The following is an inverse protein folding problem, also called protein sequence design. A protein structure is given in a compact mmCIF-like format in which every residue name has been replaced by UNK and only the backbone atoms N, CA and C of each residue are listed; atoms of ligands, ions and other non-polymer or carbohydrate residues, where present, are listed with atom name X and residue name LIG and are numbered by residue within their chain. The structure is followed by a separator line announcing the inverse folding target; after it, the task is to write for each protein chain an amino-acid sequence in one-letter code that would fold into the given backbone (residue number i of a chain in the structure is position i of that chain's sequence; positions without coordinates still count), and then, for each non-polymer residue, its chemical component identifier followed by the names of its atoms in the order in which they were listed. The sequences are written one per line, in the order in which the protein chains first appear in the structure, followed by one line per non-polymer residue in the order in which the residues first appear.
data_IF_662460692531
#
_entry.id   IF_662460692531
#
_cell.length_a   1.000
_cell.length_b   1.000
_cell.length_c   1.000
_cell.angle_alpha   90.00
_cell.angle_beta   90.00
_cell.angle_gamma   90.00
#
_symmetry.space_group_name_H-M   'P 1'
#
loop_
_entity.id
_entity.type
_entity.pdbx_description
1 polymer ?
#
# COMPACT_ATOMS: atom_id res chain seq x y z
N UNK A 1 14.25 -30.79 13.26
CA UNK A 1 15.82 -31.17 12.32
C UNK A 1 16.63 -30.00 11.96
N UNK A 2 17.80 -29.91 12.33
CA UNK A 2 18.36 -28.62 12.22
C UNK A 2 18.48 -28.17 10.18
N UNK A 3 18.32 -27.52 9.44
CA UNK A 3 18.37 -27.24 8.47
C UNK A 3 19.62 -27.07 8.01
N UNK A 4 20.31 -27.77 7.15
CA UNK A 4 21.59 -27.57 7.07
C UNK A 4 21.31 -26.59 5.69
N UNK A 5 21.27 -25.60 5.63
CA UNK A 5 21.76 -24.21 5.09
C UNK A 5 22.93 -24.74 3.81
N UNK A 6 23.29 -24.82 2.92
CA UNK A 6 24.51 -24.52 2.20
C UNK A 6 24.30 -23.37 2.09
N UNK A 7 25.82 -22.85 2.73
CA UNK A 7 26.07 -21.36 2.39
C UNK A 7 26.85 -21.18 1.05
N UNK A 8 25.95 -20.98 -0.06
CA UNK A 8 25.98 -20.41 -0.93
C UNK A 8 26.73 -18.96 -0.54
N UNK A 9 27.71 -18.50 -1.31
CA UNK A 9 28.42 -17.40 -1.05
C UNK A 9 27.42 -16.52 -1.71
N UNK A 10 26.18 -15.64 -1.11
CA UNK A 10 25.45 -14.39 -2.17
C UNK A 10 26.32 -13.63 -2.33
N UNK A 11 26.44 -13.19 -4.01
CA UNK A 11 27.49 -11.98 -4.00
C UNK A 11 26.90 -10.66 -3.85
N UNK A 12 27.62 -9.79 -3.14
CA UNK A 12 26.99 -8.67 -2.58
C UNK A 12 28.08 -7.58 -3.16
N UNK A 13 27.29 -6.80 -3.42
CA UNK A 13 27.88 -5.58 -4.81
C UNK A 13 27.99 -4.21 -3.41
N UNK A 14 29.11 -3.55 -3.93
CA UNK A 14 29.33 -2.32 -3.37
C UNK A 14 28.18 -0.77 -3.68
N UNK A 15 28.18 0.28 -3.19
CA UNK A 15 27.19 1.20 -3.48
C UNK A 15 27.67 1.73 -4.54
N UNK A 16 29.30 2.09 -4.93
CA UNK A 16 29.77 2.49 -5.70
C UNK A 16 29.67 2.10 -7.41
N UNK A 17 29.69 0.58 -7.02
CA UNK A 17 29.37 -0.66 -8.42
C UNK A 17 27.97 -0.35 -8.51
N UNK A 18 27.17 -0.59 -7.77
CA UNK A 18 25.85 -0.30 -7.66
C UNK A 18 24.98 0.91 -8.57
N UNK A 19 25.92 2.08 -8.10
CA UNK A 19 25.51 3.38 -8.59
C UNK A 19 26.08 3.45 -10.12
N UNK A 20 27.16 3.11 -10.29
CA UNK A 20 27.61 3.19 -11.64
C UNK A 20 27.01 1.98 -12.44
N UNK A 21 26.33 1.00 -11.98
CA UNK A 21 25.82 0.24 -13.13
C UNK A 21 24.24 0.74 -13.80
N UNK A 22 23.88 0.98 -12.04
CA UNK A 22 22.12 1.85 -12.66
C UNK A 22 22.21 3.05 -12.92
N UNK A 23 23.47 4.20 -12.85
CA UNK A 23 23.41 5.17 -13.57
C UNK A 23 23.81 4.82 -15.66
N UNK A 24 24.22 3.85 -16.12
CA UNK A 24 24.61 3.03 -17.14
C UNK A 24 23.27 2.60 -17.67
N UNK A 25 22.50 1.68 -16.76
CA UNK A 25 20.90 1.23 -17.17
C UNK A 25 20.05 2.45 -17.84
N UNK A 26 19.98 3.58 -16.56
CA UNK A 26 19.51 4.46 -16.65
C UNK A 26 19.80 5.21 -18.04
N UNK A 27 20.70 5.63 -18.54
CA UNK A 27 21.81 5.78 -19.46
C UNK A 27 21.77 7.35 -19.30
N UNK A 28 22.06 7.33 -17.88
CA UNK A 28 23.30 8.78 -17.45
C UNK A 28 22.23 9.38 -16.59
N UNK A 29 20.95 9.23 -15.97
CA UNK A 29 19.76 9.37 -15.39
C UNK A 29 20.21 9.35 -13.70
N UNK A 30 20.93 10.06 -13.10
CA UNK A 30 21.25 9.26 -11.97
C UNK A 30 19.80 9.23 -10.97
N UNK A 31 19.08 10.25 -10.92
CA UNK A 31 17.43 10.25 -10.06
C UNK A 31 16.85 9.00 -10.03
N UNK A 32 17.10 8.59 -11.36
CA UNK A 32 16.44 7.46 -11.77
C UNK A 32 17.20 6.23 -11.12
N UNK A 33 18.63 5.84 -11.29
CA UNK A 33 19.34 5.49 -10.60
C UNK A 33 19.26 4.97 -8.93
N UNK A 34 19.64 6.27 -7.97
CA UNK A 34 19.43 6.25 -6.83
C UNK A 34 18.38 6.31 -6.39
N UNK A 35 17.27 6.37 -7.03
CA UNK A 35 15.73 6.43 -6.70
C UNK A 35 15.67 4.85 -6.57
N UNK A 36 16.41 3.87 -7.39
CA UNK A 36 15.90 2.92 -7.56
C UNK A 36 16.81 1.76 -6.76
N UNK A 37 17.73 2.07 -6.37
CA UNK A 37 18.96 1.88 -5.38
C UNK A 37 18.62 1.58 -3.72
N UNK A 38 17.93 2.96 -3.80
CA UNK A 38 17.37 2.97 -2.71
C UNK A 38 16.09 2.54 -2.22
N UNK A 39 15.11 2.42 -3.03
CA UNK A 39 13.71 1.97 -2.52
C UNK A 39 13.43 1.18 -3.03
N UNK A 40 14.52 0.20 -4.16
CA UNK A 40 13.63 -0.88 -4.64
C UNK A 40 14.72 -2.19 -4.74
N UNK A 41 15.90 -1.55 -4.62
CA UNK A 41 17.47 -2.84 -5.21
C UNK A 41 16.93 -3.68 -3.29
N UNK A 42 17.22 -4.85 -4.10
CA UNK A 42 16.87 -6.10 -2.90
C UNK A 42 18.62 -5.82 -1.96
N UNK A 43 18.49 -6.08 -1.00
CA UNK A 43 19.40 -5.99 0.17
C UNK A 43 19.19 -6.84 1.47
N UNK A 44 20.28 -7.87 1.60
CA UNK A 44 20.57 -8.32 2.79
C UNK A 44 19.81 -7.49 4.23
N UNK A 45 20.37 -8.05 5.36
CA UNK A 45 19.83 -7.85 6.99
C UNK A 45 21.16 -6.77 7.08
N UNK A 46 22.17 -7.20 6.55
CA UNK A 46 23.38 -6.01 6.92
C UNK A 46 23.08 -4.55 5.89
N UNK A 47 22.18 -4.38 5.03
CA UNK A 47 22.16 -3.54 4.56
C UNK A 47 23.32 -3.53 2.88
N UNK A 48 23.49 -4.87 2.84
CA UNK A 48 24.34 -4.78 1.26
C UNK A 48 23.91 -5.14 0.31
N UNK A 49 23.98 -4.40 -1.08
CA UNK A 49 23.60 -4.75 -2.20
C UNK A 49 23.29 -6.21 -2.40
N UNK A 50 22.05 -6.87 -2.81
CA UNK A 50 21.95 -8.31 -3.51
C UNK A 50 21.81 -8.28 -4.90
N UNK A 51 21.44 -6.49 -5.61
CA UNK A 51 21.29 -6.56 -6.86
C UNK A 51 21.95 -5.52 -7.37
N UNK A 52 22.53 -5.60 -8.14
CA UNK A 52 23.30 -4.20 -9.21
C UNK A 52 22.90 -3.25 -10.41
N UNK A 53 21.90 -3.89 -11.18
CA UNK A 53 21.04 -3.24 -11.93
C UNK A 53 19.00 -4.05 -11.84
N UNK A 54 18.19 -3.00 -12.19
CA UNK A 54 17.29 -3.22 -12.34
C UNK A 54 16.52 -4.68 -12.82
N UNK A 55 17.46 -4.67 -14.04
CA UNK A 55 17.18 -6.33 -14.90
C UNK A 55 17.54 -7.82 -13.79
N UNK A 56 18.13 -7.54 -12.32
CA UNK A 56 18.39 -8.43 -11.59
C UNK A 56 16.83 -8.79 -10.86
N UNK A 57 16.28 -7.48 -10.42
CA UNK A 57 14.75 -7.22 -10.22
C UNK A 57 14.22 -7.68 -10.60
N UNK A 58 14.06 -7.38 -12.23
CA UNK A 58 12.78 -7.77 -13.13
C UNK A 58 13.05 -9.45 -13.42
N UNK A 59 14.30 -10.30 -13.23
CA UNK A 59 14.81 -11.62 -12.93
C UNK A 59 14.19 -12.37 -11.93
N UNK A 60 14.27 -11.38 -10.26
CA UNK A 60 13.63 -11.81 -9.27
C UNK A 60 12.30 -12.10 -8.94
N UNK A 61 11.46 -10.79 -10.21
CA UNK A 61 10.19 -10.83 -10.02
C UNK A 61 9.37 -11.74 -10.93
N UNK A 62 10.66 -11.84 -12.25
CA UNK A 62 9.54 -12.79 -13.17
C UNK A 62 9.67 -14.52 -12.87
N UNK A 63 10.71 -14.54 -11.86
CA UNK A 63 10.70 -15.65 -11.75
C UNK A 63 9.20 -16.27 -10.38
N UNK A 64 9.30 -15.26 -9.49
CA UNK A 64 7.94 -15.75 -8.71
C UNK A 64 6.82 -15.64 -9.34
N UNK A 65 6.50 -14.51 -10.78
CA UNK A 65 5.40 -15.14 -11.27
C UNK A 65 4.93 -16.31 -12.52
N UNK A 66 6.72 -16.40 -12.90
CA UNK A 66 6.30 -18.08 -13.17
C UNK A 66 6.11 -19.08 -12.18
N UNK A 67 7.29 -19.37 -11.19
CA UNK A 67 6.34 -20.26 -10.72
C UNK A 67 4.76 -20.04 -10.29
N UNK A 68 3.89 -19.02 -9.77
CA UNK A 68 2.87 -19.06 -9.57
C UNK A 68 1.45 -19.49 -10.56
N UNK A 69 2.07 -18.86 -12.03
CA UNK A 69 1.91 -19.36 -13.40
C UNK A 69 1.53 -20.98 -13.39
N UNK A 70 2.99 -21.73 -13.52
CA UNK A 70 3.14 -22.87 -13.22
C UNK A 70 2.01 -23.72 -11.87
N UNK A 71 2.51 -22.74 -11.15
CA UNK A 71 1.11 -23.60 -9.92
C UNK A 71 -0.58 -23.90 -10.18
N UNK A 72 -0.71 -22.46 -10.49
CA UNK A 72 -2.20 -22.15 -11.26
C UNK A 72 -2.51 -22.98 -12.16
N UNK A 73 -1.82 -23.39 -13.02
CA UNK A 73 -1.94 -24.11 -14.25
C UNK A 73 -1.75 -25.79 -14.11
N UNK A 74 -1.03 -26.16 -12.94
CA UNK A 74 -1.40 -27.50 -12.66
C UNK A 74 -2.23 -27.93 -11.33
N UNK A 75 -3.06 -26.84 -10.80
CA UNK A 75 -3.89 -26.62 -10.28
C UNK A 75 -5.31 -27.38 -11.26
N UNK A 76 -5.65 -26.25 -12.04
CA UNK A 76 -6.27 -25.73 -12.77
C UNK A 76 -6.58 -26.95 -14.14
N UNK A 77 -5.49 -27.73 -14.53
CA UNK A 77 -5.28 -29.17 -15.18
C UNK A 77 -5.44 -30.09 -14.87
N UNK A 78 -6.00 -30.33 -13.36
CA UNK A 78 -5.92 -31.47 -12.35
C UNK A 78 -7.60 -32.07 -13.66
N UNK A 79 -7.60 -33.35 -13.56
CA UNK A 79 -8.96 -33.37 -14.28
C UNK A 79 -10.31 -33.40 -13.89
N UNK A 80 -10.24 -32.68 -12.95
CA UNK A 80 -11.42 -32.56 -12.19
C UNK A 80 -11.53 -31.31 -13.02
N UNK A 81 -10.99 -30.36 -12.77
CA UNK A 81 -11.21 -28.85 -12.89
C UNK A 81 -10.93 -28.34 -14.45
N UNK A 82 -10.17 -28.73 -15.09
CA UNK A 82 -9.73 -28.83 -16.93
C UNK A 82 -10.88 -28.09 -17.18
N UNK A 83 -11.92 -29.10 -17.22
CA UNK A 83 -13.43 -28.96 -18.42
C UNK A 83 -14.28 -28.11 -18.07
N UNK A 84 -13.99 -27.40 -17.00
CA UNK A 84 -14.70 -26.09 -16.80
C UNK A 84 -13.69 -24.45 -16.58
N UNK A 85 -12.73 -24.78 -17.65
CA UNK A 85 -11.54 -23.75 -17.95
C UNK A 85 -12.72 -23.18 -19.47
N UNK A 86 -12.43 -22.12 -19.85
CA UNK A 86 -12.57 -21.37 -20.75
C UNK A 86 -11.37 -21.96 -22.20
N UNK A 87 -11.87 -22.34 -23.38
CA UNK A 87 -11.20 -22.91 -24.45
C UNK A 87 -9.66 -22.01 -24.63
N UNK A 88 -9.74 -20.71 -24.17
CA UNK A 88 -8.60 -19.67 -23.82
C UNK A 88 -7.37 -20.46 -22.35
N UNK A 89 -8.22 -20.68 -21.62
CA UNK A 89 -7.75 -21.36 -20.52
C UNK A 89 -7.21 -22.82 -20.49
N UNK A 90 -7.68 -23.65 -21.69
CA UNK A 90 -7.21 -24.93 -21.75
C UNK A 90 -6.03 -25.03 -22.59
N UNK A 91 -6.03 -24.03 -23.95
CA UNK A 91 -5.32 -23.43 -24.98
C UNK A 91 -3.91 -22.79 -24.64
N UNK A 92 -4.12 -21.66 -23.77
CA UNK A 92 -2.90 -20.77 -23.43
C UNK A 92 -1.53 -21.52 -23.00
N UNK A 93 -0.74 -20.90 -23.72
CA UNK A 93 0.31 -21.31 -23.15
C UNK A 93 0.97 -20.97 -21.75
N UNK A 94 1.52 -21.37 -21.11
CA UNK A 94 2.39 -20.80 -19.89
C UNK A 94 3.17 -19.76 -20.04
N UNK A 95 3.12 -18.77 -18.98
CA UNK A 95 4.21 -17.56 -19.12
C UNK A 95 5.47 -18.02 -18.46
N UNK A 96 6.37 -18.40 -18.98
CA UNK A 96 7.77 -18.80 -18.43
C UNK A 96 8.39 -17.38 -17.80
N UNK A 97 9.62 -17.74 -17.17
CA UNK A 97 10.46 -16.43 -16.81
C UNK A 97 11.28 -15.54 -17.74
N UNK A 98 11.77 -16.20 -19.19
CA UNK A 98 12.25 -14.87 -19.85
C UNK A 98 10.91 -14.04 -20.53
N UNK A 99 9.67 -14.73 -21.04
CA UNK A 99 8.26 -14.48 -21.29
C UNK A 99 8.27 -13.02 -20.59
N UNK A 100 7.80 -13.55 -19.19
CA UNK A 100 7.53 -12.48 -18.07
C UNK A 100 9.08 -11.09 -17.86
N UNK A 101 10.14 -11.57 -18.01
CA UNK A 101 11.25 -10.59 -17.85
C UNK A 101 11.34 -9.83 -18.84
N UNK A 102 11.07 -10.51 -20.11
CA UNK A 102 10.61 -9.46 -21.62
C UNK A 102 10.11 -8.52 -21.27
N UNK A 103 8.85 -8.47 -20.60
CA UNK A 103 7.40 -7.67 -20.21
C UNK A 103 8.03 -6.37 -19.53
N UNK A 104 9.17 -6.81 -18.77
CA UNK A 104 9.39 -6.13 -17.38
C UNK A 104 10.50 -4.95 -17.90
N UNK A 105 11.50 -5.95 -18.69
CA UNK A 105 12.84 -5.38 -19.11
C UNK A 105 12.85 -3.51 -19.70
N UNK A 106 13.80 -3.21 -18.91
CA UNK A 106 13.32 -1.37 -19.64
C UNK A 106 12.30 -1.03 -19.10
N UNK A 107 11.51 -1.26 -18.39
CA UNK A 107 10.07 -0.83 -17.86
C UNK A 107 9.61 -0.69 -19.39
N UNK A 108 9.36 -1.36 -19.96
CA UNK A 108 8.91 -1.34 -21.31
C UNK A 108 7.22 -1.34 -21.21
N UNK A 109 6.97 -2.41 -20.98
CA UNK A 109 5.72 -2.78 -21.15
C UNK A 109 4.86 -3.09 -19.98
N UNK A 110 5.25 -3.16 -18.65
CA UNK A 110 4.99 -3.45 -17.83
C UNK A 110 6.11 -2.94 -16.54
N UNK A 111 5.17 -1.70 -15.98
CA UNK A 111 6.37 -1.13 -14.54
C UNK A 111 5.17 -1.80 -13.71
N UNK A 112 5.68 -2.23 -12.18
CA UNK A 112 5.04 -2.86 -11.61
C UNK A 112 4.97 -2.06 -10.24
N UNK A 113 3.85 -1.86 -9.38
CA UNK A 113 3.96 -0.93 -8.59
C UNK A 113 5.07 -1.04 -7.18
N UNK A 114 5.63 -0.34 -6.62
CA UNK A 114 7.14 0.28 -5.30
C UNK A 114 7.38 -1.28 -4.47
N UNK A 115 5.81 -1.93 -4.29
CA UNK A 115 5.42 -2.78 -2.95
C UNK A 115 6.19 -4.09 -3.89
N UNK A 116 5.79 -4.59 -4.97
CA UNK A 116 5.86 -5.59 -5.97
C UNK A 116 7.42 -5.52 -5.98
N UNK A 117 7.97 -4.26 -7.03
CA UNK A 117 9.52 -4.22 -6.98
C UNK A 117 10.74 -4.25 -5.40
N UNK A 118 9.74 -3.46 -4.85
CA UNK A 118 11.16 -3.97 -3.89
C UNK A 118 10.54 -5.39 -2.72
N UNK A 119 9.94 -5.83 -2.71
CA UNK A 119 9.43 -7.12 -2.14
C UNK A 119 8.92 -8.33 -2.59
N UNK A 120 8.50 -8.19 -4.20
CA UNK A 120 8.20 -10.07 -4.57
C UNK A 120 9.56 -10.99 -4.76
N UNK A 121 9.56 -11.84 -3.81
CA UNK A 121 10.79 -12.74 -3.75
C UNK A 121 11.97 -12.44 -2.77
N UNK A 122 12.06 -11.43 -2.34
CA UNK A 122 12.71 -10.49 -1.40
C UNK A 122 13.01 -12.03 0.09
N UNK A 123 13.53 -12.77 0.58
CA UNK A 123 13.34 -13.50 1.73
C UNK A 123 13.55 -12.88 3.14
N UNK A 124 14.71 -11.59 3.12
CA UNK A 124 14.71 -10.83 3.77
C UNK A 124 14.13 -9.43 4.35
N UNK A 125 12.82 -9.72 4.36
CA UNK A 125 11.62 -8.53 4.42
C UNK A 125 10.14 -9.11 4.91
N UNK A 126 9.48 -9.03 5.56
CA UNK A 126 8.08 -9.25 5.39
C UNK A 126 7.63 -8.10 4.80
N UNK A 127 6.41 -7.96 3.85
CA UNK A 127 5.68 -6.81 3.47
C UNK A 127 4.76 -6.96 2.40
N UNK A 128 3.95 -6.42 2.36
CA UNK A 128 2.71 -6.70 1.15
C UNK A 128 2.56 -6.42 0.01
N UNK A 129 1.80 -6.97 -1.00
CA UNK A 129 2.59 -7.05 -2.16
C UNK A 129 1.24 -5.81 -2.77
N UNK A 130 0.40 -5.74 -1.79
CA UNK A 130 -0.55 -4.46 -2.28
C UNK A 130 -0.14 -3.42 -1.34
N UNK A 131 0.01 -2.40 -2.72
CA UNK A 131 0.21 -0.85 -2.07
C UNK A 131 -0.90 -0.19 -1.42
N UNK A 132 -1.98 -0.24 -1.57
CA UNK A 132 -3.02 0.30 -1.08
C UNK A 132 -3.76 -0.32 -0.50
N UNK A 133 -4.60 -0.28 0.66
CA UNK A 133 -5.74 -1.17 1.27
C UNK A 133 -6.81 -0.56 1.90
N UNK A 134 -8.06 -0.13 1.89
CA UNK A 134 -8.85 0.42 2.34
C UNK A 134 -9.43 -0.74 3.21
N UNK A 135 -9.76 -0.08 4.51
CA UNK A 135 -10.19 -0.79 6.03
C UNK A 135 -11.47 -0.57 6.15
N UNK A 136 -12.10 -1.84 6.43
CA UNK A 136 -13.71 -1.66 6.49
C UNK A 136 -14.30 -0.20 7.40
N UNK A 137 -15.25 -0.04 7.68
CA UNK A 137 -15.81 0.61 8.54
C UNK A 137 -15.61 0.84 10.19
N UNK A 138 -15.52 2.09 10.37
CA UNK A 138 -14.68 1.92 12.04
C UNK A 138 -16.31 1.73 12.75
N UNK A 139 -15.99 0.88 13.87
CA UNK A 139 -16.90 0.63 14.82
C UNK A 139 -16.81 2.05 15.61
N UNK A 140 -17.93 2.41 16.00
CA UNK A 140 -18.44 3.99 17.13
C UNK A 140 -17.97 3.90 18.78
N UNK A 141 -16.82 3.41 19.16
CA UNK A 141 -16.33 3.07 19.80
C UNK A 141 -15.03 3.32 19.88
N UNK A 142 -14.35 3.65 21.39
CA UNK A 142 -12.88 3.65 21.39
C UNK A 142 -12.23 2.48 21.57
N UNK A 143 -12.76 1.16 21.80
CA UNK A 143 -12.07 -0.10 21.01
C UNK A 143 -12.32 -0.50 19.23
N UNK A 144 -12.94 0.42 18.37
CA UNK A 144 -13.25 0.27 17.33
C UNK A 144 -12.21 1.05 17.06
N UNK A 145 -12.03 2.62 17.36
CA UNK A 145 -11.39 3.61 17.29
C UNK A 145 -9.88 2.98 17.15
N UNK A 146 -9.58 2.34 18.41
CA UNK A 146 -7.89 1.92 19.01
C UNK A 146 -7.97 0.45 17.92
N UNK A 147 -8.26 0.12 17.57
CA UNK A 147 -8.54 -1.26 16.61
C UNK A 147 -8.25 -1.13 15.32
N UNK A 148 -8.62 0.26 14.52
CA UNK A 148 -8.38 0.73 13.34
C UNK A 148 -6.58 1.06 13.10
N UNK A 149 -6.77 2.06 14.80
CA UNK A 149 -5.18 2.12 14.95
C UNK A 149 -4.15 1.58 14.54
N UNK A 150 -4.36 0.05 15.43
CA UNK A 150 -3.59 -1.08 15.20
C UNK A 150 -3.38 -1.42 14.21
N UNK A 151 -4.75 -1.68 13.43
CA UNK A 151 -4.44 -1.98 12.11
C UNK A 151 -3.74 -1.29 10.91
N UNK A 152 -3.69 -0.30 11.17
CA UNK A 152 -2.84 1.06 10.37
C UNK A 152 -1.44 0.85 10.67
N UNK A 153 -1.23 0.42 11.90
CA UNK A 153 -0.09 0.32 12.00
C UNK A 153 0.59 -1.24 12.22
N UNK A 154 -0.17 -2.14 12.09
CA UNK A 154 -0.05 -3.02 10.96
C UNK A 154 0.63 -3.63 9.55
N UNK A 155 -0.30 -2.10 8.98
CA UNK A 155 0.16 -2.31 7.40
C UNK A 155 1.31 -1.75 7.03
N UNK A 156 1.14 -0.34 7.74
CA UNK A 156 2.05 0.81 7.72
C UNK A 156 3.37 -0.07 7.83
N UNK A 157 3.99 -1.07 8.59
CA UNK A 157 5.27 -1.51 8.71
C UNK A 157 4.97 -2.53 7.99
N UNK A 158 4.33 -3.04 6.91
CA UNK A 158 4.04 -3.82 6.17
C UNK A 158 4.78 -3.18 4.47
N UNK A 159 4.40 -1.85 4.35
CA UNK A 159 4.99 -0.92 3.36
C UNK A 159 3.52 -0.86 2.39
N UNK A 160 2.17 -1.04 3.13
CA UNK A 160 0.86 -0.81 2.17
C UNK A 160 0.60 0.83 2.68
N UNK A 161 0.11 1.57 1.81
CA UNK A 161 -0.66 2.41 2.12
C UNK A 161 -1.80 2.25 2.69
N UNK A 162 -2.92 3.09 3.19
CA UNK A 162 -4.34 2.86 4.06
C UNK A 162 -5.03 3.48 3.70
N UNK A 163 -6.33 3.62 3.44
CA UNK A 163 -7.50 4.53 3.23
C UNK A 163 -8.64 3.97 3.98
N UNK A 164 -8.94 5.10 5.16
CA UNK A 164 -10.23 4.68 6.28
C UNK A 164 -11.35 5.74 5.79
N UNK A 165 -12.40 5.34 6.40
CA UNK A 165 -13.37 6.09 5.97
C UNK A 165 -13.90 6.71 7.82
N UNK A 166 -14.51 7.67 8.51
CA UNK A 166 -14.22 8.00 9.37
C UNK A 166 -15.86 8.54 9.70
N UNK A 167 -16.77 8.33 9.05
CA UNK A 167 -18.29 9.14 8.63
C UNK A 167 -19.14 8.12 9.54
N UNK A 168 -18.67 6.77 10.09
CA UNK A 168 -19.51 5.99 11.05
C UNK A 168 -18.91 6.82 12.57
N UNK A 169 -18.53 7.45 12.67
CA UNK A 169 -18.45 7.88 14.20
C UNK A 169 -18.62 9.28 14.80
N UNK A 170 -19.31 9.06 15.47
CA UNK A 170 -20.68 10.26 16.31
C UNK A 170 -19.96 11.72 16.17
N UNK A 171 -20.39 12.94 15.76
CA UNK A 171 -20.33 13.90 15.72
C UNK A 171 -19.96 15.12 17.51
N UNK A 172 -18.99 16.06 16.80
CA UNK A 172 -19.12 16.46 18.41
C UNK A 172 -20.35 16.71 19.08
N UNK A 173 -19.92 16.93 20.33
CA UNK A 173 -20.93 17.44 21.10
C UNK A 173 -22.53 16.29 21.37
N UNK A 174 -22.21 14.85 20.83
CA UNK A 174 -23.07 14.33 21.14
C UNK A 174 -23.08 13.16 22.07
N UNK A 175 -24.08 12.84 22.97
CA UNK A 175 -24.02 12.06 24.47
C UNK A 175 -23.27 11.09 23.72
N UNK A 176 -22.86 10.33 25.50
CA UNK A 176 -21.94 9.20 25.44
C UNK A 176 -22.03 8.93 26.85
N UNK A 177 -22.40 7.53 27.50
CA UNK A 177 -22.89 6.45 28.37
C UNK A 177 -21.46 6.62 29.25
N UNK A 178 -19.91 7.75 28.90
CA UNK A 178 -18.89 7.65 30.01
C UNK A 178 -19.31 8.61 30.68
N UNK A 179 -18.15 9.03 31.58
CA UNK A 179 -17.95 10.12 32.45
C UNK A 179 -17.42 11.24 31.85
N UNK A 180 -17.21 11.45 30.43
CA UNK A 180 -17.50 12.52 29.81
C UNK A 180 -18.56 13.53 29.70
N UNK A 181 -19.55 12.60 29.55
CA UNK A 181 -20.63 12.95 29.02
C UNK A 181 -21.10 13.47 27.52
N UNK A 182 -20.19 13.89 26.31
CA UNK A 182 -20.19 14.38 25.33
C UNK A 182 -18.89 13.44 24.70
N UNK A 183 -18.90 13.46 23.27
CA UNK A 183 -17.78 13.12 22.50
C UNK A 183 -16.89 14.39 22.09
N UNK A 184 -15.69 14.23 21.73
CA UNK A 184 -15.20 15.58 20.98
C UNK A 184 -14.94 15.31 19.65
N UNK A 185 -16.00 14.15 18.88
CA UNK A 185 -16.43 13.96 17.41
C UNK A 185 -15.24 13.63 16.39
N UNK A 186 -15.41 13.10 15.13
CA UNK A 186 -15.38 11.83 14.36
C UNK A 186 -13.50 12.85 13.93
N UNK A 187 -13.35 14.45 13.86
CA UNK A 187 -12.44 14.64 13.52
C UNK A 187 -11.09 15.02 14.41
N UNK A 188 -11.38 14.83 15.78
CA UNK A 188 -10.54 14.47 17.15
C UNK A 188 -9.70 13.47 16.88
N UNK A 189 -10.49 12.26 16.47
CA UNK A 189 -9.25 11.06 15.85
C UNK A 189 -8.52 11.47 14.78
N UNK A 190 -8.50 12.29 13.86
CA UNK A 190 -7.79 12.22 12.90
C UNK A 190 -6.33 12.49 13.19
N UNK A 191 -5.97 13.25 14.30
CA UNK A 191 -4.58 13.13 15.07
C UNK A 191 -3.97 12.14 15.57
N UNK A 192 -4.76 10.99 15.88
CA UNK A 192 -4.61 10.01 16.36
C UNK A 192 -3.95 9.04 15.06
N UNK A 193 -4.88 8.94 14.37
CA UNK A 193 -4.27 8.28 13.06
C UNK A 193 -3.02 8.74 12.34
N UNK A 194 -3.14 9.85 12.36
CA UNK A 194 -1.68 10.61 11.49
C UNK A 194 -0.89 10.70 12.48
N UNK A 195 -0.98 10.45 13.75
CA UNK A 195 0.15 10.12 14.15
C UNK A 195 1.24 8.92 14.28
N UNK A 196 0.37 7.92 14.12
CA UNK A 196 0.65 6.80 13.96
C UNK A 196 1.54 6.49 13.11
N UNK A 197 0.60 7.16 11.77
CA UNK A 197 1.36 7.41 10.16
C UNK A 197 2.77 7.50 10.30
N UNK A 198 2.70 8.63 11.49
CA UNK A 198 4.09 9.35 11.33
C UNK A 198 5.60 8.53 12.00
N UNK A 199 4.82 7.73 13.26
CA UNK A 199 5.94 6.77 14.05
C UNK A 199 6.07 5.59 13.91
N UNK A 200 5.02 4.88 12.82
CA UNK A 200 5.59 3.69 12.16
C UNK A 200 6.57 3.96 11.15
N UNK A 201 7.85 3.67 11.18
CA UNK A 201 8.81 3.86 10.07
C UNK A 201 8.86 2.85 9.05
N UNK A 202 9.17 3.12 7.78
CA UNK A 202 9.10 2.21 6.83
C UNK A 202 10.32 2.33 6.50
N UNK A 203 11.50 2.00 6.72
CA UNK A 203 12.80 2.12 6.32
C UNK A 203 13.32 3.54 5.42
N UNK A 204 13.13 4.68 6.17
CA UNK A 204 12.99 6.22 5.31
C UNK A 204 11.90 6.30 4.52
N UNK A 205 10.65 5.61 4.33
CA UNK A 205 9.41 5.84 3.85
C UNK A 205 8.33 5.66 4.97
N UNK A 206 7.91 7.32 4.92
CA UNK A 206 7.01 7.63 6.23
C UNK A 206 5.30 6.58 5.44
N UNK A 207 4.71 6.30 6.49
CA UNK A 207 3.20 5.69 6.15
C UNK A 207 2.36 6.67 5.19
N UNK A 208 1.67 6.25 4.12
CA UNK A 208 0.59 7.07 3.59
C UNK A 208 -0.72 6.65 3.80
N UNK A 209 -1.48 7.44 4.56
CA UNK A 209 -2.87 7.53 4.68
C UNK A 209 -3.66 8.47 4.24
N UNK A 210 -4.72 8.01 4.12
CA UNK A 210 -5.84 8.86 3.39
C UNK A 210 -7.11 8.64 4.47
N UNK A 211 -7.64 10.08 4.96
CA UNK A 211 -8.57 9.77 5.51
C UNK A 211 -10.12 10.80 5.07
N UNK A 212 -10.98 9.67 4.89
CA UNK A 212 -12.44 10.28 4.13
C UNK A 212 -13.43 10.31 4.93
N UNK A 213 -14.14 11.28 5.06
CA UNK A 213 -15.83 11.84 5.50
C UNK A 213 -16.82 12.19 4.69
N UNK A 214 -18.32 11.63 4.99
CA UNK A 214 -19.07 11.30 4.11
C UNK A 214 -19.38 13.42 4.20
N UNK A 215 -19.85 13.77 3.26
CA UNK A 215 -20.10 15.44 2.74
C UNK A 215 -21.46 15.61 3.87
N UNK A 216 -22.32 14.75 4.00
CA UNK A 216 -23.20 14.97 4.67
C UNK A 216 -22.97 14.81 6.69
N UNK A 217 -22.15 14.36 6.79
CA UNK A 217 -21.72 14.31 8.19
C UNK A 217 -21.59 15.74 8.71
N UNK A 218 -21.99 15.99 9.80
CA UNK A 218 -21.94 16.87 11.05
C UNK A 218 -20.78 17.77 11.01
N UNK A 219 -19.81 17.25 11.32
CA UNK A 219 -18.70 17.45 11.47
C UNK A 219 -17.73 17.71 10.28
N UNK A 220 -18.30 17.92 9.00
CA UNK A 220 -17.44 18.36 7.81
C UNK A 220 -17.15 19.27 7.52
N UNK A 221 -17.51 20.47 8.07
CA UNK A 221 -16.72 21.53 8.32
C UNK A 221 -15.49 21.61 8.66
N UNK A 222 -15.39 21.36 10.34
CA UNK A 222 -14.34 21.27 10.73
C UNK A 222 -13.60 19.71 10.20
N UNK A 223 -13.71 18.81 9.29
CA UNK A 223 -13.13 18.00 8.55
C UNK A 223 -12.21 18.67 7.72
N UNK A 224 -12.86 19.61 6.72
CA UNK A 224 -12.50 20.96 5.59
C UNK A 224 -11.31 21.50 5.89
N UNK A 225 -11.69 22.34 7.30
CA UNK A 225 -10.96 23.47 8.20
C UNK A 225 -9.92 23.29 8.99
N UNK A 226 -9.66 21.51 9.16
CA UNK A 226 -8.47 21.00 9.97
C UNK A 226 -7.16 21.68 9.39
N UNK A 227 -7.13 21.42 8.02
CA UNK A 227 -5.73 21.64 7.53
C UNK A 227 -5.68 22.71 7.38
N UNK A 228 -6.42 24.06 7.51
CA UNK A 228 -5.64 25.25 7.94
C UNK A 228 -4.91 25.67 8.63
N UNK A 229 -4.42 24.58 10.00
CA UNK A 229 -3.54 24.68 10.71
C UNK A 229 -2.92 23.80 10.42
N UNK A 230 -1.31 23.95 9.88
CA UNK A 230 -0.20 23.20 8.73
C UNK A 230 0.20 22.08 9.96
N UNK A 231 -0.02 22.21 11.58
CA UNK A 231 0.68 21.58 12.16
C UNK A 231 -0.17 20.28 12.70
N UNK A 232 -1.60 20.46 12.31
CA UNK A 232 -2.31 19.27 12.35
C UNK A 232 -2.70 18.27 11.06
N UNK A 233 -2.94 16.99 11.70
CA UNK A 233 -3.18 15.78 10.41
C UNK A 233 -1.67 16.24 9.69
N UNK A 234 -0.77 15.92 9.48
CA UNK A 234 0.35 16.32 8.92
C UNK A 234 0.58 14.67 8.27
N UNK A 235 0.46 13.75 8.90
CA UNK A 235 0.92 12.12 8.47
C UNK A 235 -0.54 11.45 7.81
N UNK A 236 -1.67 12.72 7.34
CA UNK A 236 -2.38 12.38 6.40
C UNK A 236 -2.83 13.22 5.42
N UNK A 237 -3.53 12.63 3.82
CA UNK A 237 -4.35 13.46 3.25
C UNK A 237 -5.78 12.69 3.72
N UNK A 238 -6.64 14.18 3.11
CA UNK A 238 -8.14 14.00 3.63
C UNK A 238 -8.92 14.29 2.07
N UNK A 239 -9.86 13.64 2.02
CA UNK A 239 -10.65 13.47 0.94
C UNK A 239 -12.23 13.59 2.12
N UNK A 240 -13.54 14.17 0.67
CA UNK A 240 -14.90 14.22 1.05
C UNK A 240 -15.33 13.48 0.32
N UNK A 241 -16.41 12.01 0.05
CA UNK A 241 -17.28 12.05 -0.27
C UNK A 241 -18.72 12.60 -0.60
N UNK A 242 -18.30 12.93 -1.70
CA UNK A 242 -19.77 13.79 -2.53
C UNK A 242 -20.50 12.37 -2.90
N UNK A 243 -22.08 12.74 -2.03
CA UNK A 243 -23.08 12.16 -2.65
C UNK A 243 -23.99 12.55 -4.22
N UNK A 244 -24.75 11.96 -4.82
CA UNK A 244 -25.70 12.40 -5.71
C UNK A 244 -26.58 13.91 -5.32
N UNK A 245 -26.65 13.18 -3.85
CA UNK A 245 -27.86 14.64 -3.23
C UNK A 245 -27.33 15.78 -3.21
N UNK A 246 -25.98 15.92 -2.48
CA UNK A 246 -25.15 16.99 -2.71
C UNK A 246 -25.04 17.50 -4.14
N UNK A 247 -24.58 17.17 -4.56
CA UNK A 247 -24.12 17.13 -6.10
C UNK A 247 -25.48 18.43 -6.71
N UNK A 248 -26.81 17.53 -6.33
CA UNK A 248 -27.81 18.01 -7.18
C UNK A 248 -28.27 19.01 -6.01
N UNK A 249 -28.04 19.19 -4.77
CA UNK A 249 -28.30 20.57 -4.07
C UNK A 249 -27.37 21.70 -4.65
N UNK A 250 -26.24 21.32 -4.60
CA UNK A 250 -25.38 22.52 -5.58
C UNK A 250 -25.75 23.13 -6.90
N UNK A 251 -26.10 21.99 -7.82
CA UNK A 251 -26.28 22.26 -8.90
C UNK A 251 -28.33 23.13 -9.51
N UNK A 252 -29.02 22.76 -8.40
CA UNK A 252 -30.21 24.01 -8.03
C UNK A 252 -30.38 24.99 -6.68
N UNK A 253 -28.96 25.13 -6.53
CA UNK A 253 -28.74 26.04 -5.37
C UNK A 253 -29.72 25.77 -4.08
N UNK A 254 -29.72 24.75 -3.59
CA UNK A 254 -30.74 24.30 -2.83
C UNK A 254 -30.10 23.88 -1.84
N UNK A 255 -30.61 24.03 -0.04
CA UNK A 255 -30.16 23.48 0.96
C UNK A 255 -29.98 22.11 1.39
N UNK A 256 -28.83 21.55 1.81
CA UNK A 256 -28.17 20.26 2.47
C UNK A 256 -28.60 19.98 3.81
N UNK A 257 -28.83 19.47 4.32
CA UNK A 257 -29.22 18.67 5.52
C UNK A 257 -27.98 17.73 6.47
N UNK A 258 -27.31 18.32 7.18
CA UNK A 258 -26.21 17.08 7.40
C UNK A 258 -27.02 16.44 8.29
N UNK A 259 -26.38 15.08 8.64
CA UNK A 259 -27.05 14.36 9.11
C UNK A 259 -25.84 13.01 9.49
N UNK A 260 -26.70 12.38 10.81
CA UNK A 260 -25.33 11.22 10.79
C UNK A 260 -26.43 10.06 11.34
N UNK A 261 -26.33 8.91 11.07
CA UNK A 261 -27.22 7.45 11.19
C UNK A 261 -27.50 7.53 12.65
#
# INVERSE_FOLDING_TARGET
MPRNAVNKSINTYSYDEVLKKSIAYFQGDELAASTWMNKYAMKDKKNNFLECTPDEMHWRMAKQFARKEKEYKLKSHSNASFKYLSKYGQERELLDEKKIFHYFKNFKYIIPQGSVMSSLGNPNIIASLSNCIVLPEIYDSYGGIFHTDQQLAQLFKRRCGVGIDISTLRPAGMLVSNAAGTTTGAVSFMERFSNTTREVAQNGRRGALMITIDIAHPDVEQFITVKQDLSKVTGANISIRLSDEFMNAVANDSNFTLRWP
#
